data_IF_444218941295
#
_entry.id   IF_444218941295
#
_cell.length_a   1.000
_cell.length_b   1.000
_cell.length_c   1.000
_cell.angle_alpha   90.00
_cell.angle_beta   90.00
_cell.angle_gamma   90.00
#
_symmetry.space_group_name_H-M   'P 1'
#
loop_
_entity.id
_entity.type
_entity.pdbx_description
1 polymer ?
#
# COMPACT_ATOMS: atom_id res chain seq x y z
N UNK A 1 37.81 55.22 19.33
CA UNK A 1 36.57 55.23 19.39
C UNK A 1 36.14 54.34 18.29
N UNK A 2 36.11 53.29 18.66
CA UNK A 2 34.05 52.52 18.53
C UNK A 2 33.96 52.41 17.09
N UNK A 3 33.59 51.22 17.32
CA UNK A 3 33.02 49.89 17.12
C UNK A 3 31.85 49.91 16.38
N UNK A 4 31.02 49.29 15.42
CA UNK A 4 30.33 48.46 14.38
C UNK A 4 30.88 47.32 13.82
N UNK A 5 30.25 45.96 14.32
CA UNK A 5 30.52 45.29 13.67
C UNK A 5 29.14 44.20 13.80
N UNK A 6 28.22 45.05 13.20
CA UNK A 6 26.53 45.04 12.99
C UNK A 6 26.07 44.94 11.84
N UNK A 7 27.10 45.54 10.65
CA UNK A 7 26.40 45.19 9.68
C UNK A 7 26.50 44.10 8.33
N UNK A 8 26.65 43.06 9.20
CA UNK A 8 27.26 41.64 8.70
C UNK A 8 26.25 40.76 8.79
N UNK A 9 24.98 41.12 9.64
CA UNK A 9 23.93 39.87 9.65
C UNK A 9 22.56 40.15 9.35
N UNK A 10 22.20 40.65 8.38
CA UNK A 10 20.62 40.61 7.83
C UNK A 10 20.18 40.95 6.33
N UNK A 11 21.04 40.23 5.57
CA UNK A 11 20.41 40.28 3.97
C UNK A 11 20.68 39.07 3.19
N UNK A 12 20.62 37.73 3.59
CA UNK A 12 20.65 36.54 3.40
C UNK A 12 19.54 35.15 3.91
N UNK A 13 18.27 35.62 3.68
CA UNK A 13 17.19 34.65 3.46
C UNK A 13 16.08 34.86 2.96
N UNK A 14 15.50 34.19 1.90
CA UNK A 14 14.15 33.96 1.85
C UNK A 14 13.28 34.88 0.41
N UNK A 15 13.69 34.99 -0.53
CA UNK A 15 12.99 34.93 -2.11
C UNK A 15 12.82 33.65 -2.32
N UNK A 16 11.37 33.27 -2.40
CA UNK A 16 10.82 32.34 -3.23
C UNK A 16 9.15 32.11 -2.58
N UNK A 17 8.31 32.71 -2.98
CA UNK A 17 6.79 32.79 -2.58
C UNK A 17 6.27 32.47 -4.29
N UNK A 18 6.73 31.51 -4.25
CA UNK A 18 6.10 30.97 -5.60
C UNK A 18 4.35 30.48 -5.72
N UNK A 19 3.42 30.98 -5.30
CA UNK A 19 2.20 30.98 -5.13
C UNK A 19 1.74 30.29 -5.70
N UNK A 20 1.36 28.69 -6.17
CA UNK A 20 0.95 27.78 -7.10
C UNK A 20 -0.71 28.19 -7.29
N UNK A 21 -0.69 28.93 -8.19
CA UNK A 21 -2.67 29.27 -8.53
C UNK A 21 -3.01 28.31 -9.65
N UNK A 22 -3.21 27.16 -9.23
CA UNK A 22 -4.17 25.90 -9.86
C UNK A 22 -5.74 25.76 -9.15
N UNK A 23 -6.30 26.40 -8.51
CA UNK A 23 -7.81 26.53 -7.92
C UNK A 23 -8.38 26.73 -9.20
N UNK A 24 -8.92 25.87 -9.59
CA UNK A 24 -10.30 25.76 -10.29
C UNK A 24 -10.64 24.29 -10.55
N UNK A 25 -11.20 23.80 -9.57
CA UNK A 25 -12.00 22.52 -9.00
C UNK A 25 -13.39 22.60 -10.11
N UNK A 26 -13.48 22.05 -11.39
CA UNK A 26 -14.01 21.28 -11.54
C UNK A 26 -15.08 20.26 -11.05
N UNK A 27 -15.99 20.83 -10.44
CA UNK A 27 -17.31 20.68 -9.50
C UNK A 27 -17.97 19.00 -10.43
N UNK A 28 -17.61 18.45 -11.47
CA UNK A 28 -18.77 17.69 -12.13
C UNK A 28 -17.68 16.27 -12.43
N UNK A 29 -16.79 15.88 -11.56
CA UNK A 29 -16.19 14.32 -11.46
C UNK A 29 -17.19 13.13 -10.54
N UNK A 30 -17.70 12.59 -11.08
CA UNK A 30 -18.17 11.31 -10.47
C UNK A 30 -17.68 10.74 -9.76
N UNK A 31 -18.12 10.28 -8.61
CA UNK A 31 -17.69 9.76 -6.86
C UNK A 31 -16.31 8.43 -7.52
N UNK A 32 -16.80 8.08 -8.85
CA UNK A 32 -15.83 7.03 -9.51
C UNK A 32 -14.40 7.65 -9.62
N UNK A 33 -14.00 7.94 -9.92
CA UNK A 33 -13.07 8.78 -10.80
C UNK A 33 -12.07 9.60 -9.61
N UNK A 34 -11.96 9.82 -7.99
CA UNK A 34 -11.44 10.08 -7.36
C UNK A 34 -10.26 9.11 -6.75
N UNK A 35 -10.54 7.79 -7.04
CA UNK A 35 -9.89 6.53 -6.69
C UNK A 35 -8.54 6.42 -7.23
N UNK A 36 -7.26 7.28 -8.52
CA UNK A 36 -6.82 6.60 -8.90
C UNK A 36 -5.55 7.84 -8.52
N UNK A 37 -5.34 8.59 -7.78
CA UNK A 37 -4.15 9.33 -7.20
C UNK A 37 -3.55 9.66 -6.14
N UNK A 38 -3.08 9.19 -5.41
CA UNK A 38 -2.23 8.75 -4.00
C UNK A 38 -2.03 8.19 -3.85
N UNK A 39 -0.71 7.70 -4.43
CA UNK A 39 0.43 6.59 -3.57
C UNK A 39 0.00 5.31 -2.93
N UNK A 40 0.25 4.07 -3.14
CA UNK A 40 1.95 3.47 -2.46
C UNK A 40 1.85 2.56 -3.49
N UNK A 41 3.55 2.71 -3.83
CA UNK A 41 4.18 1.44 -4.11
C UNK A 41 3.86 -0.15 -4.53
N UNK A 42 3.66 -0.46 -5.67
CA UNK A 42 3.73 -2.07 -6.11
C UNK A 42 2.93 -2.64 -5.21
N UNK A 43 2.21 -2.43 -4.79
CA UNK A 43 0.67 -3.26 -4.14
C UNK A 43 0.40 -4.48 -4.70
N UNK A 44 1.32 -5.67 -5.22
CA UNK A 44 1.01 -6.76 -6.00
C UNK A 44 0.40 -7.62 -5.34
N UNK A 45 0.29 -7.36 -3.93
CA UNK A 45 -0.89 -8.68 -3.18
C UNK A 45 -2.32 -7.95 -3.52
N UNK A 46 -2.47 -6.90 -3.80
CA UNK A 46 -3.99 -6.33 -4.53
C UNK A 46 -4.53 -7.10 -5.53
N UNK A 47 -3.30 -7.24 -6.85
CA UNK A 47 -3.69 -8.16 -7.79
C UNK A 47 -3.82 -9.61 -7.55
N UNK A 48 -3.87 -10.29 -6.31
CA UNK A 48 -3.76 -12.36 -5.79
C UNK A 48 -5.31 -12.11 -6.64
N UNK A 49 -5.44 -13.19 -6.86
CA UNK A 49 -6.74 -13.62 -7.41
C UNK A 49 -7.10 -14.70 -6.81
N UNK A 50 -8.34 -15.04 -6.15
CA UNK A 50 -8.72 -15.92 -5.06
C UNK A 50 -8.78 -17.06 -5.38
N UNK A 51 -9.18 -17.25 -6.79
CA UNK A 51 -9.83 -17.80 -7.79
C UNK A 51 -8.34 -18.27 -8.69
N UNK A 52 -7.53 -18.11 -9.03
CA UNK A 52 -6.59 -18.53 -9.85
C UNK A 52 -4.92 -18.79 -9.21
N UNK A 53 -5.04 -20.21 -8.91
CA UNK A 53 -3.44 -20.08 -8.20
C UNK A 53 -2.40 -20.39 -9.63
N UNK A 54 -1.48 -19.44 -8.80
CA UNK A 54 -0.14 -18.95 -9.67
C UNK A 54 0.33 -20.46 -10.44
N UNK A 55 0.65 -20.75 -11.61
CA UNK A 55 0.81 -22.30 -12.61
C UNK A 55 2.71 -22.13 -12.15
N UNK A 56 3.15 -22.59 -11.14
CA UNK A 56 4.80 -22.98 -10.98
C UNK A 56 5.03 -23.08 -12.28
N UNK A 57 4.90 -24.62 -13.18
CA UNK A 57 5.10 -24.75 -14.69
C UNK A 57 5.92 -23.45 -15.62
N UNK A 58 4.72 -21.93 -15.20
CA UNK A 58 4.97 -20.50 -15.88
C UNK A 58 6.37 -20.05 -15.37
N UNK A 59 6.92 -20.43 -14.64
CA UNK A 59 8.08 -20.23 -13.93
C UNK A 59 9.29 -20.55 -13.28
N UNK A 60 9.33 -21.81 -13.95
CA UNK A 60 10.44 -22.58 -13.67
C UNK A 60 10.59 -23.05 -15.16
N UNK A 61 11.98 -23.22 -15.62
CA UNK A 61 11.93 -23.87 -17.01
C UNK A 61 11.93 -25.49 -16.81
N UNK A 62 11.89 -25.63 -18.33
CA UNK A 62 11.35 -27.48 -18.49
C UNK A 62 11.94 -28.06 -18.10
N UNK A 63 13.75 -28.39 -18.28
CA UNK A 63 14.40 -28.91 -18.08
C UNK A 63 14.88 -28.99 -16.64
N UNK A 64 14.55 -28.37 -15.72
CA UNK A 64 14.25 -28.00 -14.59
C UNK A 64 12.85 -28.80 -13.76
N UNK A 65 11.69 -28.51 -14.71
CA UNK A 65 10.90 -29.21 -14.36
C UNK A 65 10.65 -30.76 -14.43
N UNK A 66 11.29 -30.87 -15.59
CA UNK A 66 11.49 -32.45 -15.74
C UNK A 66 12.21 -33.32 -14.65
N UNK A 67 13.25 -33.15 -13.97
CA UNK A 67 13.56 -33.24 -13.03
C UNK A 67 12.64 -33.03 -11.56
N UNK A 68 12.44 -31.89 -11.37
CA UNK A 68 11.48 -31.93 -10.14
C UNK A 68 10.35 -32.62 -9.68
N UNK A 69 9.39 -32.84 -10.71
CA UNK A 69 8.23 -33.62 -11.08
C UNK A 69 8.34 -35.19 -10.33
N UNK A 70 9.50 -35.70 -10.93
CA UNK A 70 9.97 -37.12 -10.43
C UNK A 70 10.48 -37.03 -8.77
N UNK A 71 10.54 -35.45 -7.80
CA UNK A 71 10.82 -36.09 -6.76
C UNK A 71 10.14 -35.83 -5.72
N UNK A 72 10.27 -35.73 -4.65
CA UNK A 72 9.59 -35.22 -3.49
C UNK A 72 9.33 -33.89 -3.44
N UNK A 73 10.62 -33.69 -3.81
CA UNK A 73 10.60 -31.54 -4.37
C UNK A 73 9.44 -31.00 -4.82
N UNK A 74 9.05 -31.06 -5.96
CA UNK A 74 7.64 -31.05 -7.03
C UNK A 74 6.96 -30.88 -5.53
N UNK A 75 6.44 -32.05 -4.92
CA UNK A 75 4.81 -31.53 -3.80
C UNK A 75 5.17 -30.17 -3.13
N UNK A 76 6.41 -30.79 -2.57
CA UNK A 76 6.86 -29.17 -1.66
C UNK A 76 6.76 -28.12 -2.34
N UNK A 77 7.20 -27.83 -2.80
CA UNK A 77 7.46 -26.50 -4.05
C UNK A 77 5.81 -26.06 -4.40
N UNK A 78 4.55 -27.21 -4.97
CA UNK A 78 3.33 -27.01 -5.10
C UNK A 78 2.59 -26.37 -3.67
N UNK A 79 3.09 -27.02 -2.32
CA UNK A 79 2.51 -26.78 -1.05
C UNK A 79 3.13 -25.22 -0.75
N UNK A 80 4.52 -24.76 -0.97
CA UNK A 80 4.87 -23.41 -0.84
C UNK A 80 4.32 -22.22 -1.67
N UNK A 81 3.74 -22.63 -2.96
CA UNK A 81 2.99 -21.99 -3.82
C UNK A 81 2.08 -21.72 -3.18
N UNK A 82 1.55 -22.61 -2.78
CA UNK A 82 -0.41 -22.84 -2.39
C UNK A 82 -0.50 -21.82 -1.27
N UNK A 83 0.81 -22.10 -0.08
CA UNK A 83 1.06 -21.18 1.06
C UNK A 83 1.45 -19.67 0.93
N UNK A 84 2.33 -19.42 -0.22
CA UNK A 84 2.19 -18.25 -0.39
C UNK A 84 0.97 -17.32 -1.21
N UNK A 85 0.68 -18.19 -2.21
CA UNK A 85 -0.94 -17.57 -2.84
C UNK A 85 -2.31 -17.51 -1.64
N UNK A 86 -2.31 -18.14 -0.71
CA UNK A 86 -3.13 -18.26 0.10
C UNK A 86 -2.81 -16.95 1.31
N UNK A 87 -1.69 -16.36 1.53
CA UNK A 87 -1.07 -15.82 2.45
C UNK A 87 -1.20 -14.50 1.68
N UNK A 88 -0.95 -14.03 0.28
CA UNK A 88 -1.04 -13.09 -0.66
C UNK A 88 -2.90 -12.86 -0.45
N UNK A 89 -3.57 -13.68 -0.69
CA UNK A 89 -4.95 -13.20 -0.75
C UNK A 89 -5.49 -13.24 0.67
N UNK A 90 -4.64 -14.09 1.75
CA UNK A 90 -5.14 -12.67 3.12
C UNK A 90 -4.93 -11.22 3.37
N UNK A 91 -3.79 -11.25 2.74
CA UNK A 91 -3.37 -9.76 3.01
C UNK A 91 -3.86 -9.02 2.57
N UNK A 92 -4.77 -9.15 0.75
CA UNK A 92 -5.09 -8.64 0.33
C UNK A 92 -6.31 -8.44 0.84
N UNK A 93 -7.14 -9.25 1.28
CA UNK A 93 -8.48 -9.16 2.39
C UNK A 93 -8.56 -8.29 3.50
N UNK A 94 -6.93 -8.38 4.00
CA UNK A 94 -6.85 -7.65 5.26
C UNK A 94 -6.66 -5.71 4.52
N UNK A 95 -6.27 -5.50 3.98
CA UNK A 95 -6.19 -4.39 3.13
C UNK A 95 -6.75 -4.02 2.69
N UNK A 96 -7.86 -4.73 1.98
CA UNK A 96 -9.20 -4.21 1.46
C UNK A 96 -10.36 -4.07 3.01
N UNK A 97 -10.19 -4.63 4.02
CA UNK A 97 -10.83 -4.14 5.13
C UNK A 97 -10.01 -3.12 5.43
N UNK A 98 -9.08 -2.17 5.36
CA UNK A 98 -8.83 -1.04 6.05
C UNK A 98 -9.29 -0.44 4.76
N UNK A 99 -8.99 -0.27 3.26
CA UNK A 99 -9.01 0.59 2.29
C UNK A 99 -11.14 1.11 2.06
N UNK A 100 -11.43 -0.09 2.38
CA UNK A 100 -12.86 0.12 1.82
C UNK A 100 -13.70 0.13 3.12
N UNK A 101 -13.35 -0.24 4.56
CA UNK A 101 -14.31 -0.30 5.84
C UNK A 101 -13.45 1.11 6.78
N UNK A 102 -11.98 0.25 7.01
CA UNK A 102 -11.57 1.58 8.30
C UNK A 102 -11.58 2.58 7.85
N UNK A 103 -11.05 3.25 6.73
CA UNK A 103 -10.84 4.57 6.15
C UNK A 103 -12.19 5.14 5.81
N UNK A 104 -13.00 4.34 5.33
CA UNK A 104 -14.62 5.12 5.18
C UNK A 104 -14.94 5.70 6.58
N UNK A 105 -14.58 4.34 7.33
CA UNK A 105 -15.24 4.92 9.05
C UNK A 105 -14.80 5.76 10.11
N UNK A 106 -13.58 6.49 9.61
CA UNK A 106 -12.64 6.86 10.21
C UNK A 106 -13.15 8.47 9.87
N UNK A 107 -13.42 8.46 8.49
CA UNK A 107 -13.92 9.51 7.91
C UNK A 107 -15.65 10.02 7.87
N UNK A 108 -16.03 8.85 7.91
CA UNK A 108 -17.65 8.93 8.88
C UNK A 108 -17.51 9.48 10.16
N UNK A 109 -18.46 10.52 10.43
CA UNK A 109 -18.19 10.86 11.45
C UNK A 109 -19.18 10.24 12.50
N UNK A 110 -19.64 9.41 12.26
CA UNK A 110 -20.85 8.51 12.87
C UNK A 110 -19.81 7.37 14.16
N UNK A 111 -18.92 7.44 14.27
CA UNK A 111 -18.10 6.30 15.21
C UNK A 111 -17.18 7.10 15.88
N UNK A 112 -16.76 6.96 17.14
CA UNK A 112 -15.60 7.22 17.82
C UNK A 112 -14.50 6.33 17.46
N UNK A 113 -13.17 6.57 17.93
CA UNK A 113 -12.10 6.20 17.32
C UNK A 113 -11.74 5.34 18.09
N UNK A 114 -12.54 4.83 19.62
CA UNK A 114 -12.17 3.32 20.74
C UNK A 114 -13.07 2.44 20.26
N UNK A 115 -14.27 3.10 19.76
CA UNK A 115 -15.12 2.00 18.87
C UNK A 115 -14.45 1.20 17.47
N UNK A 116 -14.02 2.30 16.81
CA UNK A 116 -12.97 1.88 15.74
C UNK A 116 -12.28 0.92 16.01
N UNK A 117 -11.13 1.22 17.09
CA UNK A 117 -10.10 0.52 17.14
C UNK A 117 -10.94 -1.03 18.33
N UNK A 118 -11.83 -1.38 19.07
CA UNK A 118 -12.41 -2.45 19.24
C UNK A 118 -13.07 -3.02 17.98
N UNK A 119 -13.18 -2.65 16.55
CA UNK A 119 -14.24 -3.41 15.86
C UNK A 119 -12.69 -3.80 14.65
N UNK A 120 -11.39 -3.32 14.37
CA UNK A 120 -10.62 -2.80 13.76
C UNK A 120 -8.90 -3.80 14.43
N UNK A 121 -9.16 -4.48 15.98
CA UNK A 121 -8.05 -4.11 16.80
C UNK A 121 -6.52 -4.97 16.06
N UNK A 122 -5.86 -4.07 16.25
CA UNK A 122 -4.36 -4.57 16.05
C UNK A 122 -4.11 -5.10 14.49
N UNK A 123 -5.03 -4.45 13.17
CA UNK A 123 -5.23 -4.67 11.93
C UNK A 123 -3.71 -4.20 10.98
N UNK A 124 -3.27 -2.97 11.83
CA UNK A 124 -2.21 -2.58 11.02
C UNK A 124 -0.93 -3.52 11.72
N UNK A 125 -0.95 -3.64 12.82
CA UNK A 125 0.09 -4.96 13.17
C UNK A 125 0.07 -6.55 12.73
N UNK A 126 -1.12 -6.73 12.53
CA UNK A 126 -1.85 -7.80 11.54
C UNK A 126 -0.80 -8.10 10.16
N UNK A 127 -1.38 -6.71 9.55
CA UNK A 127 -0.84 -6.47 8.36
C UNK A 127 1.03 -6.66 8.28
N UNK A 128 1.41 -5.59 9.31
CA UNK A 128 2.83 -5.54 8.79
C UNK A 128 3.68 -7.01 9.44
N UNK A 129 2.96 -7.81 10.57
CA UNK A 129 3.37 -9.14 10.77
C UNK A 129 3.21 -10.00 9.40
N UNK A 130 2.38 -9.83 8.58
CA UNK A 130 2.12 -10.74 7.48
C UNK A 130 3.09 -10.46 6.01
#
# INVERSE_FOLDING_TARGET
MGGNTIDELLNQRADSDIINQQDSTNLNASPSELVTQQTTEDDSDLEADANTLPNLNEFIPNDILQVLYQTREWKFQTTINELIHTQRTHLKSLKIMVKCFREPMENFHGMSPVELDCIFRNLDQLINLH
#
